data_IF_512027321113
#
_entry.id   IF_512027321113
#
_cell.length_a   1.000
_cell.length_b   1.000
_cell.length_c   1.000
_cell.angle_alpha   90.00
_cell.angle_beta   90.00
_cell.angle_gamma   90.00
#
_symmetry.space_group_name_H-M   'P 1'
#
loop_
_entity.id
_entity.type
_entity.pdbx_description
1 polymer ?
#
# COMPACT_ATOMS: atom_id res chain seq x y z
N UNK A 1 -9.42 8.90 1.71
CA UNK A 1 -9.29 8.39 0.12
C UNK A 1 -7.84 8.94 -0.14
N UNK A 2 -8.03 10.44 -0.01
CA UNK A 2 -6.70 11.62 -0.44
C UNK A 2 -5.77 10.88 0.20
N UNK A 3 -5.29 10.36 1.29
CA UNK A 3 -4.09 9.75 1.78
C UNK A 3 -4.18 8.91 0.91
N UNK A 4 -4.54 7.88 0.55
CA UNK A 4 -4.18 6.37 -0.46
C UNK A 4 -3.88 7.38 -1.92
N UNK A 5 -4.48 8.04 -2.14
CA UNK A 5 -3.93 8.82 -3.44
C UNK A 5 -2.78 9.58 -3.79
N UNK A 6 -2.44 9.73 -2.43
CA UNK A 6 -1.49 10.51 -2.80
C UNK A 6 0.19 9.41 -1.97
N UNK A 7 -0.40 8.65 -1.35
CA UNK A 7 0.48 7.36 -0.99
C UNK A 7 0.64 6.59 -2.64
N UNK A 8 -0.01 6.40 -3.14
CA UNK A 8 -0.14 5.56 -4.44
C UNK A 8 0.68 6.59 -5.50
N UNK A 9 0.91 8.02 -5.21
CA UNK A 9 0.99 9.26 -6.67
C UNK A 9 2.42 9.02 -6.82
N UNK A 10 3.75 8.48 -5.57
CA UNK A 10 5.30 8.17 -5.73
C UNK A 10 5.40 6.51 -6.30
N UNK A 11 6.46 6.83 -7.43
CA UNK A 11 6.81 5.44 -7.99
C UNK A 11 7.71 5.11 -7.04
N UNK A 12 8.42 5.37 -6.15
CA UNK A 12 9.14 4.57 -4.87
C UNK A 12 8.03 3.95 -4.03
N UNK A 13 6.98 4.48 -3.37
CA UNK A 13 6.09 3.94 -2.24
C UNK A 13 5.52 2.50 -3.49
N UNK A 14 5.16 2.81 -5.08
CA UNK A 14 4.83 1.96 -5.54
C UNK A 14 5.72 0.83 -5.68
N UNK A 15 6.69 1.02 -5.79
CA UNK A 15 8.09 -0.27 -5.72
C UNK A 15 7.43 -0.47 -4.32
N UNK A 16 7.86 0.05 -3.12
CA UNK A 16 7.69 -0.69 -1.72
C UNK A 16 6.56 -1.73 -2.07
N UNK A 17 5.18 -1.77 -2.46
CA UNK A 17 4.08 -2.39 -2.43
C UNK A 17 4.10 -3.61 -3.39
N UNK A 18 5.21 -3.44 -4.64
CA UNK A 18 5.28 -4.69 -5.06
C UNK A 18 6.15 -4.93 -4.46
N UNK A 19 7.24 -5.18 -3.56
CA UNK A 19 8.40 -5.20 -3.06
C UNK A 19 8.15 -6.11 -1.84
N UNK A 20 6.99 -5.51 -0.95
CA UNK A 20 6.23 -6.38 -0.13
C UNK A 20 5.61 -7.83 -0.53
N UNK A 21 4.59 -7.57 -1.80
CA UNK A 21 4.00 -8.60 -2.53
C UNK A 21 4.57 -10.06 -2.39
N UNK A 22 6.31 -9.57 -1.96
CA UNK A 22 6.23 -11.46 -1.73
C UNK A 22 6.62 -11.98 -0.35
N UNK A 23 6.10 -11.03 0.58
CA UNK A 23 5.80 -11.37 2.08
C UNK A 23 6.89 -9.49 2.85
N UNK A 24 5.83 -9.92 4.44
CA UNK A 24 6.87 -9.32 4.95
C UNK A 24 8.41 -9.27 5.50
N UNK A 25 8.96 -7.63 5.21
CA UNK A 25 10.01 -7.40 5.30
C UNK A 25 10.66 -6.24 6.08
N UNK A 26 11.82 -5.99 6.14
CA UNK A 26 12.37 -5.22 7.55
C UNK A 26 12.86 -3.98 6.48
N UNK A 27 12.77 -2.50 6.98
CA UNK A 27 13.11 -1.49 6.09
C UNK A 27 14.58 -2.11 5.68
N UNK A 28 15.61 -2.08 6.41
CA UNK A 28 16.96 -3.22 5.97
C UNK A 28 16.49 -3.64 4.60
N UNK A 29 15.70 -4.65 4.38
CA UNK A 29 15.52 -5.31 3.41
C UNK A 29 15.12 -4.58 2.19
N UNK A 30 13.90 -3.79 2.40
CA UNK A 30 13.86 -3.17 1.51
C UNK A 30 14.50 -2.33 0.88
N UNK A 31 14.90 -1.52 1.60
CA UNK A 31 16.16 -0.44 1.40
C UNK A 31 17.33 -1.13 0.73
N UNK A 32 17.79 -2.59 0.72
CA UNK A 32 18.73 -3.16 -0.41
C UNK A 32 18.07 -3.03 -1.58
N UNK A 33 17.15 -3.18 -1.78
CA UNK A 33 16.47 -3.40 -3.36
C UNK A 33 15.90 -1.86 -3.83
N UNK A 34 16.32 -0.64 -3.26
CA UNK A 34 16.06 0.26 -4.21
C UNK A 34 17.07 1.50 -3.75
N UNK A 35 17.23 2.25 -4.67
CA UNK A 35 17.91 2.98 -5.06
C UNK A 35 18.10 4.47 -3.97
N UNK A 36 17.56 4.55 -2.99
CA UNK A 36 17.12 5.70 -2.12
C UNK A 36 17.95 5.87 -0.84
N UNK A 37 18.20 6.32 -0.15
CA UNK A 37 18.53 7.37 1.21
C UNK A 37 17.50 6.06 1.94
N UNK A 38 18.66 5.66 3.30
CA UNK A 38 17.47 5.48 4.19
C UNK A 38 16.16 5.94 5.04
N UNK A 39 16.65 7.55 5.02
CA UNK A 39 15.55 8.24 5.61
C UNK A 39 14.92 8.70 4.47
N UNK A 40 15.11 8.69 3.38
CA UNK A 40 13.89 8.95 2.07
C UNK A 40 12.81 7.69 2.27
N UNK A 41 13.70 6.00 2.59
CA UNK A 41 12.46 5.08 2.89
C UNK A 41 11.87 5.66 3.93
N UNK A 42 12.45 5.98 5.27
CA UNK A 42 11.30 6.24 6.35
C UNK A 42 10.74 6.79 5.96
N UNK A 43 10.43 7.81 5.52
CA UNK A 43 9.50 8.81 4.82
C UNK A 43 8.05 8.59 4.07
N UNK A 44 8.59 7.28 3.26
CA UNK A 44 7.62 6.87 1.89
C UNK A 44 7.21 5.71 2.95
N UNK A 45 7.94 4.87 3.76
CA UNK A 45 7.04 4.00 4.63
C UNK A 45 6.27 4.96 5.33
N UNK A 46 6.75 5.67 6.16
CA UNK A 46 5.31 6.37 7.31
C UNK A 46 4.02 6.72 6.03
N UNK A 47 4.13 7.50 5.04
CA UNK A 47 3.05 7.89 4.60
C UNK A 47 2.07 6.50 3.81
N UNK A 48 3.07 5.45 3.46
CA UNK A 48 1.92 4.25 3.09
C UNK A 48 1.32 4.01 4.84
N UNK A 49 2.08 3.79 5.50
CA UNK A 49 1.83 3.07 7.21
C UNK A 49 0.39 4.45 7.02
N UNK A 50 0.20 5.20 7.26
CA UNK A 50 -0.41 6.71 7.47
C UNK A 50 -2.00 6.39 6.53
N UNK A 51 -1.90 5.75 5.20
CA UNK A 51 -2.89 5.21 4.55
C UNK A 51 -3.39 3.90 4.58
N UNK A 52 -2.84 3.65 5.70
CA UNK A 52 -3.39 2.24 6.14
C UNK A 52 -3.27 0.64 5.24
N UNK A 53 -2.17 1.36 3.92
CA UNK A 53 -1.82 0.61 3.00
C UNK A 53 -0.59 -0.80 3.32
N UNK A 54 0.26 -0.33 4.71
CA UNK A 54 1.30 -0.68 4.89
C UNK A 54 1.04 -1.18 6.86
N UNK A 55 1.37 -2.22 7.43
CA UNK A 55 1.17 -2.38 8.66
C UNK A 55 2.34 -2.77 9.59
N UNK A 56 3.27 -1.99 10.51
CA UNK A 56 4.14 -2.22 10.89
C UNK A 56 3.91 -2.51 11.93
N UNK A 57 5.26 -3.59 12.50
CA UNK A 57 4.92 -4.66 13.69
C UNK A 57 6.17 -4.79 14.28
N UNK A 58 6.36 -3.51 15.03
CA UNK A 58 7.70 -4.34 16.09
C UNK A 58 8.00 -5.36 16.76
N UNK A 59 8.84 -6.04 16.06
CA UNK A 59 9.47 -7.30 17.14
C UNK A 59 10.59 -7.42 17.18
N UNK A 60 10.74 -6.87 18.92
CA UNK A 60 12.10 -6.63 19.88
C UNK A 60 12.51 -5.36 19.17
N UNK A 61 14.03 -5.29 18.34
CA UNK A 61 14.13 -4.36 18.24
C UNK A 61 13.87 -3.63 16.50
N UNK A 62 13.33 -4.89 16.21
CA UNK A 62 13.35 -4.89 14.22
C UNK A 62 12.07 -4.53 14.29
N UNK A 63 11.70 -3.43 13.38
CA UNK A 63 10.39 -3.31 12.65
C UNK A 63 10.12 -4.10 11.34
N UNK A 64 9.04 -4.69 11.16
CA UNK A 64 8.75 -5.34 9.57
C UNK A 64 7.88 -4.87 9.46
N UNK A 65 7.54 -4.74 7.97
CA UNK A 65 6.47 -4.31 7.21
C UNK A 65 5.61 -5.47 6.69
N UNK A 66 4.36 -5.46 6.45
CA UNK A 66 3.23 -6.05 5.68
C UNK A 66 2.59 -5.31 4.75
N UNK A 67 2.00 -6.31 3.77
CA UNK A 67 0.64 -5.11 3.37
C UNK A 67 -0.28 -5.90 3.94
N UNK A 68 -1.72 -4.43 3.81
CA UNK A 68 -2.60 -4.28 4.95
C UNK A 68 -3.63 -4.59 3.83
N UNK A 69 -3.76 -6.18 3.57
CA UNK A 69 -4.81 -6.41 2.35
C UNK A 69 -6.30 -6.53 2.45
N UNK A 70 -6.62 -6.39 3.74
CA UNK A 70 -8.17 -5.83 4.31
C UNK A 70 -8.07 -4.83 3.34
N UNK A 71 -7.32 -3.78 3.91
CA UNK A 71 -7.45 -2.13 3.69
C UNK A 71 -7.46 -1.94 1.97
N UNK A 72 -6.46 -2.71 1.27
CA UNK A 72 -6.91 -3.15 -0.48
C UNK A 72 -8.04 -3.33 -0.75
N UNK A 73 -9.01 -4.43 -0.12
CA UNK A 73 -10.36 -4.33 -0.82
C UNK A 73 -11.58 -3.81 -0.66
N UNK A 74 -11.14 -3.20 -0.14
CA UNK A 74 -11.57 -1.64 0.99
C UNK A 74 -11.61 -0.34 -0.59
N UNK A 75 -10.26 -0.35 -0.23
CA UNK A 75 -9.29 0.67 -1.70
C UNK A 75 -10.02 0.35 -3.02
N UNK A 76 -9.96 -1.29 -3.02
CA UNK A 76 -10.41 -1.87 -4.91
C UNK A 76 -12.01 -1.22 -4.81
N UNK A 77 -12.43 -1.62 -3.99
CA UNK A 77 -14.39 -1.22 -3.89
C UNK A 77 -14.34 -0.18 -3.99
N UNK A 78 -13.69 0.83 -3.21
CA UNK A 78 -14.02 2.80 -3.52
C UNK A 78 -13.16 3.02 -4.77
N UNK A 79 -12.36 2.67 -5.47
CA UNK A 79 -12.11 2.58 -6.81
C UNK A 79 -13.20 2.14 -7.72
N UNK A 80 -13.66 1.45 -7.78
CA UNK A 80 -14.31 0.44 -8.64
C UNK A 80 -16.13 1.54 -8.42
N UNK A 81 -16.39 1.47 -7.58
CA UNK A 81 -17.49 2.10 -6.97
C UNK A 81 -17.23 3.76 -7.38
N UNK A 82 -15.61 4.73 -7.56
CA UNK A 82 -15.70 6.25 -7.85
C UNK A 82 -15.84 5.42 -9.76
N UNK A 83 -15.26 4.45 -10.50
CA UNK A 83 -15.19 4.72 -11.93
C UNK A 83 -16.87 4.03 -12.21
N UNK A 84 -17.94 3.79 -11.44
CA UNK A 84 -18.60 3.09 -11.96
C UNK A 84 -18.83 1.48 -12.44
N UNK A 85 -17.75 0.95 -12.29
CA UNK A 85 -17.57 -0.19 -12.43
C UNK A 85 -18.32 -1.39 -11.87
N UNK A 86 -18.35 -1.20 -10.49
CA UNK A 86 -19.47 -2.14 -9.75
C UNK A 86 -21.20 -2.01 -9.93
N UNK A 87 -21.17 -0.73 -10.37
CA UNK A 87 -22.37 -0.10 -10.48
C UNK A 87 -23.14 -0.56 -11.43
N UNK A 88 -22.12 -0.73 -12.84
CA UNK A 88 -22.42 -1.13 -14.24
C UNK A 88 -22.82 -2.53 -14.09
N UNK A 89 -22.16 -3.18 -13.03
CA UNK A 89 -22.17 -4.52 -13.53
C UNK A 89 -23.95 -5.15 -12.52
N UNK A 90 -24.02 -4.68 -11.31
CA UNK A 90 -25.14 -4.65 -10.64
C UNK A 90 -26.30 -4.00 -11.67
N UNK A 91 -26.28 -2.99 -12.13
CA UNK A 91 -27.27 -2.43 -13.32
C UNK A 91 -27.45 -3.70 -13.92
N UNK A 92 -26.85 -4.29 -14.66
CA UNK A 92 -26.59 -5.39 -15.43
C UNK A 92 -27.54 -6.55 -15.31
N UNK A 93 -27.09 -6.92 -13.94
CA UNK A 93 -28.21 -8.27 -13.07
C UNK A 93 -29.39 -7.70 -12.84
N UNK A 94 -29.83 -6.57 -12.64
CA UNK A 94 -31.03 -6.03 -12.81
C UNK A 94 -31.56 -6.04 -14.39
N UNK A 95 -30.84 -6.27 -15.12
CA UNK A 95 -31.88 -5.72 -16.76
C UNK A 95 -31.73 -8.02 -16.60
#
# INVERSE_FOLDING_TARGET
MDTVYRALSDPNRRAILRILRRGEMSAGAIADELPIAKSTLSGHLNVLKDANLVIAERNGTTIRYRLNVAAYEEIIAAIMDLLGVGDADRTGDDG
#
